data_IF_027555114456
#
_entry.id   IF_027555114456
#
_cell.length_a   1.000
_cell.length_b   1.000
_cell.length_c   1.000
_cell.angle_alpha   90.00
_cell.angle_beta   90.00
_cell.angle_gamma   90.00
#
_symmetry.space_group_name_H-M   'P 1'
#
loop_
_entity.id
_entity.type
_entity.pdbx_description
1 polymer ?
#
# COMPACT_ATOMS: atom_id res chain seq x y z
N UNK A 1 3.74 -16.61 0.80
CA UNK A 1 3.52 -14.99 1.18
C UNK A 1 2.40 -15.50 2.24
N UNK A 2 2.08 -14.91 3.39
CA UNK A 2 1.33 -14.81 4.03
C UNK A 2 0.48 -13.51 4.55
N UNK A 3 -0.68 -13.34 4.34
CA UNK A 3 -1.30 -11.88 4.97
C UNK A 3 -2.40 -11.81 6.05
N UNK A 4 -1.85 -10.62 6.56
CA UNK A 4 -2.17 -10.33 8.28
C UNK A 4 -3.01 -9.43 7.97
N UNK A 5 -4.55 -9.38 8.66
CA UNK A 5 -5.61 -8.52 8.36
C UNK A 5 -5.59 -7.84 9.89
N UNK A 6 -5.23 -6.15 10.05
CA UNK A 6 -5.59 -5.46 10.82
C UNK A 6 -6.65 -4.25 11.33
N UNK A 7 -7.33 -4.04 12.09
CA UNK A 7 -7.42 -2.63 12.22
C UNK A 7 -6.80 -1.63 13.66
N UNK A 8 -6.63 -1.08 12.90
CA UNK A 8 -5.72 0.66 13.68
C UNK A 8 -7.02 1.21 14.18
N UNK A 9 -6.91 1.48 15.89
CA UNK A 9 -8.20 1.87 16.23
C UNK A 9 -8.11 3.47 16.37
N UNK A 10 -7.10 4.08 15.31
CA UNK A 10 -6.51 5.57 15.30
C UNK A 10 -6.22 5.80 13.99
N UNK A 11 -5.78 7.14 13.58
CA UNK A 11 -5.74 7.83 12.18
C UNK A 11 -4.12 7.17 11.31
N UNK A 12 -4.63 6.39 10.53
CA UNK A 12 -3.46 5.57 9.79
C UNK A 12 -1.94 6.49 9.69
N UNK A 13 -2.49 7.86 9.46
CA UNK A 13 -1.30 8.72 8.81
C UNK A 13 -0.13 8.39 9.80
N UNK A 14 -0.01 8.84 11.17
CA UNK A 14 1.16 8.45 12.09
C UNK A 14 2.01 6.70 11.76
N UNK A 15 1.20 5.72 11.46
CA UNK A 15 1.52 4.69 11.08
C UNK A 15 2.78 5.06 9.73
N UNK A 16 2.17 5.59 8.95
CA UNK A 16 2.31 5.91 7.43
C UNK A 16 3.78 6.77 7.62
N UNK A 17 3.60 7.33 8.46
CA UNK A 17 5.19 8.80 8.79
C UNK A 17 5.84 7.92 9.77
N UNK A 18 5.61 7.16 10.51
CA UNK A 18 6.93 6.36 11.43
C UNK A 18 7.00 5.13 11.56
N UNK A 19 6.06 4.21 10.59
CA UNK A 19 6.79 3.05 9.90
C UNK A 19 6.55 3.00 8.33
N UNK A 20 6.98 3.68 8.08
CA UNK A 20 7.19 3.76 6.25
C UNK A 20 8.50 3.09 6.25
N UNK A 21 9.63 2.72 7.11
CA UNK A 21 10.80 2.60 6.98
C UNK A 21 10.63 0.52 7.08
N UNK A 22 9.71 0.36 7.51
CA UNK A 22 9.22 -1.16 7.80
C UNK A 22 8.68 -1.79 7.28
N UNK A 23 7.93 -0.77 6.24
CA UNK A 23 7.01 -1.45 5.61
C UNK A 23 7.37 -0.92 3.45
N UNK A 24 6.94 -1.78 2.83
CA UNK A 24 6.78 -1.67 1.51
C UNK A 24 5.38 -1.78 0.79
N UNK A 25 4.80 -0.10 1.04
CA UNK A 25 3.84 0.03 0.46
C UNK A 25 3.34 -0.04 -0.91
N UNK A 26 1.81 -0.82 -0.68
CA UNK A 26 1.73 -1.40 -2.34
C UNK A 26 0.24 -0.21 -2.66
N UNK A 27 -0.25 -0.19 -4.40
CA UNK A 27 -1.06 0.13 -4.68
C UNK A 27 -1.26 1.54 -4.01
N UNK A 28 -2.87 1.55 -3.79
CA UNK A 28 -3.78 3.02 -3.63
C UNK A 28 -2.62 3.79 -2.31
N UNK A 29 -1.98 3.47 -1.69
CA UNK A 29 -1.26 4.14 -0.80
C UNK A 29 0.11 4.58 -0.91
N UNK A 30 0.64 3.84 -2.14
CA UNK A 30 2.32 4.29 -2.27
C UNK A 30 2.24 5.41 -2.96
N UNK A 31 3.16 6.11 -2.07
CA UNK A 31 3.40 7.72 -2.39
C UNK A 31 3.22 8.22 -3.44
N UNK A 32 3.95 7.68 -4.87
CA UNK A 32 3.30 7.95 -6.31
C UNK A 32 1.92 8.56 -6.23
N UNK A 33 0.95 6.99 -5.71
CA UNK A 33 -0.75 7.11 -6.05
C UNK A 33 -1.04 8.56 -5.69
N UNK A 34 -0.38 9.70 -4.56
CA UNK A 34 -1.29 10.81 -4.37
C UNK A 34 -2.33 10.56 -3.67
N UNK A 35 -3.03 9.24 -3.85
CA UNK A 35 -4.54 8.79 -2.65
C UNK A 35 -4.14 8.72 -1.87
N UNK A 36 -6.02 9.87 -0.98
CA UNK A 36 -6.03 10.16 0.35
C UNK A 36 -7.09 8.52 0.67
N UNK A 37 -6.46 7.47 1.04
CA UNK A 37 -7.38 5.96 1.55
C UNK A 37 -7.36 5.65 2.71
N UNK A 38 -8.35 5.41 3.97
CA UNK A 38 -7.84 4.86 5.25
C UNK A 38 -7.35 3.31 5.16
N UNK A 39 -7.28 2.97 4.25
CA UNK A 39 -6.29 1.60 4.04
C UNK A 39 -5.35 1.54 3.61
N UNK A 40 -4.46 0.81 4.59
CA UNK A 40 -3.26 0.46 3.97
C UNK A 40 -3.11 -0.96 3.62
N UNK A 41 -2.13 -0.95 2.16
CA UNK A 41 -1.85 -2.06 2.00
C UNK A 41 -0.23 -2.39 1.88
N UNK A 42 0.15 -3.06 2.76
CA UNK A 42 1.94 -2.96 2.15
C UNK A 42 2.71 -4.69 2.31
N UNK A 43 3.66 -4.59 1.88
CA UNK A 43 4.56 -5.76 2.56
C UNK A 43 4.98 -5.52 3.34
N UNK A 44 5.83 -6.44 4.13
CA UNK A 44 6.88 -6.46 5.64
C UNK A 44 7.53 -8.16 5.83
N UNK A 45 8.33 -7.57 6.72
CA UNK A 45 9.50 -8.89 6.40
C UNK A 45 8.98 -9.25 8.08
N UNK A 46 9.33 -10.94 8.19
CA UNK A 46 8.77 -11.62 9.43
C UNK A 46 9.21 -10.88 10.66
N UNK A 47 10.27 -10.40 10.52
CA UNK A 47 11.31 -9.69 11.74
C UNK A 47 10.54 -8.40 12.17
N UNK A 48 10.04 -7.76 11.39
CA UNK A 48 9.61 -6.46 11.30
C UNK A 48 8.12 -6.41 12.04
N UNK A 49 6.91 -7.27 11.62
CA UNK A 49 5.74 -7.82 11.39
C UNK A 49 5.61 -7.97 13.00
N UNK A 50 6.61 -8.71 13.99
CA UNK A 50 6.41 -9.41 15.32
C UNK A 50 6.89 -8.14 15.87
N UNK A 51 7.13 -6.96 15.49
CA UNK A 51 7.45 -5.81 16.10
C UNK A 51 6.30 -4.57 15.83
N UNK A 52 5.99 -4.53 14.66
CA UNK A 52 5.42 -3.42 13.89
C UNK A 52 3.71 -3.90 14.72
N UNK A 53 3.40 -4.84 14.45
CA UNK A 53 1.78 -5.23 15.06
C UNK A 53 1.60 -4.59 16.79
N UNK A 54 2.51 -4.92 17.83
CA UNK A 54 2.20 -4.79 19.03
C UNK A 54 2.68 -3.18 18.81
N UNK A 55 3.66 -2.77 18.00
CA UNK A 55 3.76 -1.13 18.67
C UNK A 55 2.70 -0.20 18.36
N UNK A 56 2.31 -0.84 17.00
CA UNK A 56 1.26 0.19 16.37
C UNK A 56 -0.07 -0.27 17.12
N UNK A 57 -0.74 -1.33 18.20
CA UNK A 57 -1.66 -1.88 19.08
C UNK A 57 -2.35 -2.10 18.07
N UNK A 58 -2.11 -2.69 16.95
CA UNK A 58 -2.79 -3.24 15.38
C UNK A 58 -4.02 -4.55 16.47
N UNK A 59 -5.38 -4.32 15.86
CA UNK A 59 -5.60 -5.59 16.64
C UNK A 59 -6.13 -6.31 15.08
N UNK A 60 -5.96 -7.70 15.38
CA UNK A 60 -6.49 -8.68 14.59
C UNK A 60 -8.04 -8.31 14.47
N UNK A 61 -8.50 -8.53 12.69
CA UNK A 61 -9.48 -8.66 11.93
C UNK A 61 -9.68 -8.75 10.78
N UNK A 62 -10.80 -9.51 10.92
CA UNK A 62 -11.77 -10.37 9.67
C UNK A 62 -10.91 -9.34 8.27
N UNK A 63 -11.09 -10.16 6.76
CA UNK A 63 -10.31 -8.96 5.47
C UNK A 63 -12.01 -7.77 5.56
N UNK A 64 -12.95 -7.96 5.65
CA UNK A 64 -13.98 -7.43 5.54
C UNK A 64 -14.26 -6.06 6.33
N UNK A 65 -13.42 -5.83 7.41
CA UNK A 65 -13.13 -4.79 8.27
C UNK A 65 -11.84 -4.46 8.53
N UNK A 66 -10.82 -4.85 7.75
CA UNK A 66 -9.28 -4.60 7.78
C UNK A 66 -9.09 -2.99 7.13
N UNK A 67 -8.67 -2.36 8.12
CA UNK A 67 -7.84 -1.08 7.46
C UNK A 67 -6.56 -1.18 7.49
N UNK A 68 -5.93 -2.13 7.73
CA UNK A 68 -4.33 -2.45 7.53
C UNK A 68 -4.10 -3.80 7.03
N UNK A 69 -3.34 -3.87 5.92
CA UNK A 69 -3.04 -4.83 5.49
C UNK A 69 -1.69 -5.41 5.01
N UNK A 70 -0.93 -6.40 5.90
CA UNK A 70 -0.04 -6.87 5.75
C UNK A 70 0.58 -7.82 5.20
N UNK A 71 1.25 -7.47 4.38
CA UNK A 71 1.99 -9.00 2.94
C UNK A 71 3.35 -9.50 3.74
N UNK A 72 3.09 -10.53 4.94
CA UNK A 72 4.52 -11.28 4.94
C UNK A 72 5.25 -11.61 3.74
N UNK A 73 6.70 -11.35 3.60
CA UNK A 73 7.34 -11.60 2.81
C UNK A 73 9.11 -12.16 3.08
N UNK A 74 9.51 -12.90 2.42
CA UNK A 74 11.23 -12.78 2.53
C UNK A 74 12.16 -12.02 2.29
N UNK A 75 11.40 -11.17 1.59
CA UNK A 75 12.89 -10.07 1.07
C UNK A 75 11.35 -9.21 0.61
N UNK A 76 11.72 -7.79 0.89
CA UNK A 76 10.78 -6.42 0.40
C UNK A 76 10.93 -6.22 -1.24
N UNK A 77 9.68 -6.50 -1.83
CA UNK A 77 9.78 -5.96 -2.85
C UNK A 77 9.71 -4.81 -3.69
N UNK A 78 10.66 -4.56 -4.59
CA UNK A 78 10.97 -2.94 -4.69
C UNK A 78 9.72 -2.37 -5.59
N UNK A 79 8.52 -1.94 -5.33
CA UNK A 79 7.18 -1.36 -5.74
C UNK A 79 7.88 -0.42 -6.86
N UNK A 80 7.65 -0.96 -8.11
CA UNK A 80 8.33 0.06 -9.28
C UNK A 80 6.76 0.74 -9.77
N UNK A 81 7.14 1.67 -10.15
CA UNK A 81 6.20 2.81 -10.62
C UNK A 81 5.06 2.10 -11.63
N UNK A 82 5.49 0.90 -12.43
CA UNK A 82 4.38 0.07 -12.78
C UNK A 82 3.00 -0.60 -12.16
N UNK A 83 3.97 -1.45 -11.35
CA UNK A 83 2.98 -1.87 -10.16
C UNK A 83 1.78 -0.87 -9.12
N UNK A 84 2.65 0.36 -9.07
CA UNK A 84 1.47 1.61 -8.61
C UNK A 84 0.69 1.42 -9.83
N UNK A 85 0.85 1.83 -10.97
CA UNK A 85 -0.41 2.03 -11.90
C UNK A 85 -1.31 0.84 -11.85
N UNK A 86 -0.62 -0.62 -11.90
CA UNK A 86 -1.42 -1.39 -12.12
C UNK A 86 -2.88 -1.65 -11.03
N UNK A 87 -2.22 -1.48 -9.67
CA UNK A 87 -2.81 -1.81 -8.22
C UNK A 87 -3.92 -0.19 -8.03
N UNK A 88 -3.38 0.91 -8.90
CA UNK A 88 -4.72 1.99 -8.92
C UNK A 88 -5.73 1.58 -9.79
N UNK A 89 -5.28 0.91 -10.84
CA UNK A 89 -6.58 0.50 -12.00
C UNK A 89 -7.44 -0.23 -11.89
N UNK A 90 -6.51 -1.21 -10.67
CA UNK A 90 -7.11 -2.38 -10.17
C UNK A 90 -8.44 -2.13 -8.95
N UNK A 91 -8.04 -1.16 -8.25
CA UNK A 91 -8.58 -0.33 -7.13
C UNK A 91 -9.84 0.27 -7.79
N UNK A 92 -9.71 0.96 -8.82
CA UNK A 92 -10.53 1.78 -9.50
C UNK A 92 -11.89 0.73 -10.09
N UNK A 93 -11.05 -0.46 -10.65
CA UNK A 93 -12.11 -1.33 -11.38
C UNK A 93 -13.33 -1.89 -10.29
N UNK A 94 -12.08 -2.17 -9.07
CA UNK A 94 -13.55 -2.28 -8.10
C UNK A 94 -13.98 -1.74 -7.60
N UNK A 95 -14.23 -0.25 -7.61
CA UNK A 95 -14.45 0.68 -6.94
C UNK A 95 -14.07 1.00 -5.34
N UNK A 96 -13.20 0.47 -5.13
CA UNK A 96 -12.04 1.33 -3.98
C UNK A 96 -11.49 2.65 -3.38
N UNK A 97 -11.47 3.36 -5.26
CA UNK A 97 -10.79 4.47 -5.28
C UNK A 97 -11.85 5.45 -6.16
N UNK A 98 -11.92 6.63 -6.43
CA UNK A 98 -12.29 7.25 -7.15
C UNK A 98 -11.57 7.65 -8.53
N UNK A 99 -12.43 7.86 -9.84
CA UNK A 99 -11.83 7.77 -11.22
C UNK A 99 -10.36 9.06 -11.26
N UNK A 100 -9.92 9.63 -10.24
CA UNK A 100 -8.77 10.02 -10.38
C UNK A 100 -7.48 9.16 -9.51
N UNK A 101 -7.87 8.09 -9.53
CA UNK A 101 -7.23 6.83 -9.26
C UNK A 101 -6.64 6.66 -10.90
N UNK A 102 -7.52 6.23 -11.75
CA UNK A 102 -7.29 5.81 -13.02
C UNK A 102 -6.76 6.99 -13.62
N UNK A 103 -6.58 8.60 -13.72
CA UNK A 103 -6.00 9.23 -14.35
C UNK A 103 -4.50 9.73 -13.78
N UNK A 104 -4.19 8.70 -12.47
CA UNK A 104 -2.99 9.12 -11.92
C UNK A 104 -2.27 7.38 -12.56
N UNK A 105 -2.87 6.71 -12.51
CA UNK A 105 -2.58 5.16 -13.37
C UNK A 105 -1.64 5.73 -14.68
N UNK A 106 -2.78 6.11 -15.06
CA UNK A 106 -2.53 6.24 -16.55
C UNK A 106 -1.49 7.65 -16.61
N UNK A 107 -1.18 8.68 -15.65
CA UNK A 107 -0.16 9.57 -16.25
C UNK A 107 1.51 8.59 -15.69
N UNK A 108 1.27 7.53 -14.58
CA UNK A 108 2.51 6.99 -14.51
C UNK A 108 3.08 6.04 -15.80
N UNK A 109 1.79 5.74 -16.38
CA UNK A 109 2.03 4.76 -17.87
C UNK A 109 2.48 5.75 -18.99
N UNK A 110 1.88 6.81 -18.99
CA UNK A 110 2.69 7.78 -19.69
C UNK A 110 3.98 8.06 -19.78
N UNK A 111 4.51 8.51 -18.08
CA UNK A 111 5.85 9.17 -17.68
C UNK A 111 6.85 7.76 -18.20
N UNK A 112 6.07 6.18 -17.91
CA UNK A 112 6.98 5.21 -18.24
C UNK A 112 7.35 4.87 -19.53
N UNK A 113 6.51 5.22 -20.24
CA UNK A 113 6.30 4.83 -21.96
C UNK A 113 7.03 6.01 -22.95
N UNK A 114 7.40 7.58 -21.95
CA UNK A 114 8.31 8.18 -22.52
C UNK A 114 9.67 8.04 -23.03
N UNK A 115 10.19 7.92 -24.38
CA UNK A 115 11.54 7.74 -24.76
C UNK A 115 12.17 8.34 -23.67
N UNK A 116 13.48 7.64 -23.52
CA UNK A 116 14.45 7.98 -22.33
C UNK A 116 14.93 9.24 -23.19
N UNK A 117 14.63 10.51 -23.42
CA UNK A 117 15.66 11.19 -23.96
C UNK A 117 17.33 11.16 -23.33
N UNK A 118 18.00 10.10 -24.25
CA UNK A 118 19.36 10.04 -23.74
C UNK A 118 20.27 10.07 -24.93
#
# INVERSE_FOLDING_TARGET
>A
MTVHYYVAPYDTSDLLRTGADALALTGARHELSGIKTPLIDAYILPSDLTKFAPNWILEPAPPERANVILREVSALPRVLRLHVAADLLHACDIGVVDERAQERAESIMKELCRPSER
#
